data_IF_421684093585
#
_entry.id   IF_421684093585
#
_cell.length_a   1.000
_cell.length_b   1.000
_cell.length_c   1.000
_cell.angle_alpha   90.00
_cell.angle_beta   90.00
_cell.angle_gamma   90.00
#
_symmetry.space_group_name_H-M   'P 1'
#
loop_
_entity.id
_entity.type
_entity.pdbx_description
1 polymer ?
#
# COMPACT_ATOMS: atom_id res chain seq x y z
N UNK A 1 -6.36 -21.09 -13.73
CA UNK A 1 -6.89 -21.66 -12.81
C UNK A 1 -6.43 -21.05 -11.23
N UNK A 2 -5.14 -21.74 -11.34
CA UNK A 2 -3.79 -21.87 -10.59
C UNK A 2 -3.81 -20.38 -9.61
N UNK A 3 -3.33 -19.64 -10.44
CA UNK A 3 -3.16 -17.58 -10.37
C UNK A 3 -4.15 -17.05 -10.30
N UNK A 4 -5.95 -17.29 -10.46
CA UNK A 4 -6.94 -16.51 -9.79
C UNK A 4 -6.58 -17.07 -8.31
N UNK A 5 -6.59 -17.92 -8.03
CA UNK A 5 -7.07 -18.47 -6.83
C UNK A 5 -5.37 -18.07 -5.79
N UNK A 6 -4.56 -18.31 -6.02
CA UNK A 6 -3.20 -17.37 -5.22
C UNK A 6 -3.32 -15.80 -5.40
N UNK A 7 -3.94 -15.49 -6.81
CA UNK A 7 -4.44 -13.64 -6.59
C UNK A 7 -5.91 -13.20 -5.46
N UNK A 8 -6.68 -14.30 -6.15
CA UNK A 8 -7.72 -14.56 -4.31
C UNK A 8 -6.79 -14.62 -2.60
N UNK A 9 -6.57 -15.45 -2.98
CA UNK A 9 -5.62 -15.75 -1.19
C UNK A 9 -5.11 -14.60 -0.64
N UNK A 10 -4.06 -13.87 -1.66
CA UNK A 10 -3.27 -13.02 -1.50
C UNK A 10 -4.19 -12.13 -1.20
N UNK A 11 -4.73 -11.07 -1.81
CA UNK A 11 -5.73 -10.27 -1.79
C UNK A 11 -6.71 -10.13 -0.36
N UNK A 12 -7.73 -10.99 -0.18
CA UNK A 12 -7.91 -11.45 0.80
C UNK A 12 -7.34 -11.32 2.11
N UNK A 13 -6.26 -11.64 1.84
CA UNK A 13 -5.24 -11.69 3.09
C UNK A 13 -4.53 -9.99 3.41
N UNK A 14 -4.18 -9.15 2.25
CA UNK A 14 -3.94 -7.69 2.46
C UNK A 14 -5.06 -6.95 2.65
N UNK A 15 -6.12 -7.06 2.73
CA UNK A 15 -7.43 -6.50 2.82
C UNK A 15 -7.88 -6.55 4.18
N UNK A 16 -7.47 -7.81 4.78
CA UNK A 16 -7.30 -7.88 5.91
C UNK A 16 -6.51 -7.19 6.78
N UNK A 17 -5.49 -7.25 6.63
CA UNK A 17 -4.02 -6.70 6.87
C UNK A 17 -4.44 -5.02 7.41
N UNK A 18 -4.78 -4.67 5.79
CA UNK A 18 -5.37 -3.32 5.74
C UNK A 18 -6.74 -2.97 7.47
N UNK A 19 -7.08 -3.51 7.18
CA UNK A 19 -8.35 -3.80 7.82
C UNK A 19 -7.71 -3.13 9.81
N UNK A 20 -6.83 -4.28 9.67
CA UNK A 20 -5.94 -3.94 11.18
C UNK A 20 -5.33 -3.04 11.36
N UNK A 21 -4.66 -2.52 10.10
CA UNK A 21 -3.40 -1.53 10.26
C UNK A 21 -4.35 0.26 10.65
N UNK A 22 -5.74 -0.34 9.84
CA UNK A 22 -6.28 0.85 10.30
C UNK A 22 -6.94 0.89 10.94
N UNK A 23 -7.29 -0.14 11.83
CA UNK A 23 -7.93 -0.41 13.53
C UNK A 23 -6.81 0.34 14.38
N UNK A 24 -5.78 -0.29 14.04
CA UNK A 24 -4.42 -0.31 14.92
C UNK A 24 -4.25 1.39 15.19
N UNK A 25 -4.54 2.18 14.31
CA UNK A 25 -3.72 3.90 13.21
C UNK A 25 -5.28 4.88 14.47
N UNK A 26 -5.98 4.44 14.31
CA UNK A 26 -7.47 5.04 14.07
C UNK A 26 -7.70 5.03 16.27
N UNK A 27 -7.09 3.58 16.80
CA UNK A 27 -6.54 3.81 18.63
C UNK A 27 -6.62 4.89 18.58
N UNK A 28 -5.11 5.47 17.62
CA UNK A 28 -3.95 6.61 18.23
C UNK A 28 -4.00 8.09 17.86
N UNK A 29 -4.60 7.93 16.37
CA UNK A 29 -5.08 9.01 15.65
C UNK A 29 -6.36 9.62 15.31
N UNK A 30 -6.59 10.95 15.93
CA UNK A 30 -8.37 11.25 15.52
C UNK A 30 -8.01 12.72 14.79
N UNK A 31 -6.89 13.39 14.19
CA UNK A 31 -6.68 14.42 13.67
C UNK A 31 -7.13 14.02 12.25
N UNK A 32 -6.71 15.37 11.57
CA UNK A 32 -8.28 15.45 9.97
C UNK A 32 -7.02 14.95 9.11
N UNK A 33 -5.49 14.55 9.51
CA UNK A 33 -5.25 13.94 8.25
C UNK A 33 -5.28 12.47 7.96
N UNK A 34 -5.18 11.31 6.81
CA UNK A 34 -5.88 10.20 6.65
C UNK A 34 -4.88 9.37 6.98
N UNK A 35 -4.18 9.55 8.43
CA UNK A 35 -3.20 8.49 8.37
C UNK A 35 -2.73 7.58 8.57
N UNK A 36 -4.15 6.98 8.34
CA UNK A 36 -4.44 4.98 8.48
C UNK A 36 -4.05 4.92 6.73
N UNK A 37 -4.71 5.32 6.11
CA UNK A 37 -4.53 5.12 4.15
C UNK A 37 -3.15 5.75 4.14
N UNK A 38 -2.45 6.53 4.62
CA UNK A 38 -1.43 7.29 3.93
C UNK A 38 -0.29 5.74 4.83
N UNK A 39 -0.23 5.52 5.74
CA UNK A 39 0.44 4.49 6.28
C UNK A 39 0.80 3.15 5.66
N UNK A 40 -0.87 2.89 5.27
CA UNK A 40 -0.79 1.33 4.45
C UNK A 40 -0.54 1.55 3.22
N UNK A 41 -0.77 2.70 2.75
CA UNK A 41 -0.32 2.93 1.12
C UNK A 41 1.35 2.99 1.07
N UNK A 42 1.89 3.62 2.36
CA UNK A 42 3.49 3.73 1.88
C UNK A 42 4.28 2.50 2.35
N UNK A 43 3.64 1.30 3.71
CA UNK A 43 4.13 -0.02 3.92
C UNK A 43 3.89 -0.60 2.81
N UNK A 44 2.73 -0.31 1.70
CA UNK A 44 2.82 -1.64 0.89
C UNK A 44 3.30 -1.06 -0.38
N UNK A 45 3.72 0.49 -0.72
CA UNK A 45 4.75 0.96 -1.83
C UNK A 45 6.42 0.46 -1.34
N UNK A 46 6.81 0.00 0.13
CA UNK A 46 7.79 -0.45 0.12
C UNK A 46 7.94 -2.24 0.23
N UNK A 47 6.50 -2.76 0.97
CA UNK A 47 6.40 -4.15 0.06
C UNK A 47 6.34 -4.51 -1.17
N UNK A 48 6.40 -3.99 -1.81
CA UNK A 48 5.82 -4.25 -3.22
C UNK A 48 7.46 -4.03 -3.90
N UNK A 49 8.46 -2.71 -3.37
CA UNK A 49 9.82 -2.74 -3.56
C UNK A 49 10.19 -4.06 -3.02
N UNK A 50 10.30 -4.25 -1.91
CA UNK A 50 10.81 -5.26 -1.42
C UNK A 50 10.79 -6.79 -1.87
N UNK A 51 9.52 -7.03 -2.33
CA UNK A 51 9.18 -8.26 -3.09
C UNK A 51 9.75 -8.46 -4.20
N UNK A 52 9.40 -7.60 -5.14
CA UNK A 52 9.82 -7.43 -6.39
C UNK A 52 11.48 -7.56 -6.06
N UNK A 53 12.44 -7.39 -5.56
CA UNK A 53 13.55 -7.21 -5.55
C UNK A 53 13.93 -8.84 -5.16
N UNK A 54 13.21 -9.34 -4.21
CA UNK A 54 13.42 -11.02 -3.61
C UNK A 54 13.09 -11.51 -4.98
N UNK A 55 12.46 -11.59 -5.34
CA UNK A 55 11.77 -12.26 -6.60
C UNK A 55 12.57 -12.58 -7.56
N UNK A 56 13.11 -11.38 -8.36
CA UNK A 56 14.40 -11.19 -9.06
C UNK A 56 15.58 -11.87 -8.65
N UNK A 57 15.99 -11.90 -7.36
CA UNK A 57 17.23 -12.28 -6.67
C UNK A 57 16.78 -13.58 -6.54
N UNK A 58 16.22 -14.22 -6.87
CA UNK A 58 15.95 -15.81 -6.62
C UNK A 58 15.10 -16.30 -7.90
N UNK A 59 15.45 -15.59 -9.02
CA UNK A 59 14.61 -16.32 -10.02
C UNK A 59 13.32 -16.67 -10.39
N UNK A 60 12.15 -15.87 -9.22
CA UNK A 60 11.03 -16.20 -9.01
C UNK A 60 10.01 -15.32 -9.91
N UNK A 61 10.40 -14.42 -10.70
CA UNK A 61 9.59 -13.19 -11.58
C UNK A 61 8.17 -13.89 -12.06
N UNK A 62 8.73 -15.18 -12.41
CA UNK A 62 7.75 -15.98 -13.71
C UNK A 62 6.70 -16.83 -12.77
N UNK A 63 6.85 -16.72 -11.36
CA UNK A 63 6.25 -18.08 -10.14
C UNK A 63 5.10 -17.49 -10.05
N UNK A 64 4.13 -18.37 -9.22
CA UNK A 64 2.19 -17.82 -9.02
C UNK A 64 2.70 -17.45 -7.57
N UNK A 65 3.77 -17.40 -7.02
CA UNK A 65 4.17 -16.41 -6.06
C UNK A 65 4.20 -14.68 -6.25
N UNK A 66 4.72 -14.42 -7.17
CA UNK A 66 4.56 -12.96 -7.67
C UNK A 66 2.94 -12.37 -7.99
N UNK A 67 2.15 -13.32 -8.11
CA UNK A 67 0.75 -12.90 -8.40
C UNK A 67 0.27 -12.99 -7.05
N UNK A 68 0.48 -14.21 -6.12
CA UNK A 68 -0.03 -14.01 -4.85
C UNK A 68 0.71 -12.64 -3.56
N UNK A 69 1.54 -12.40 -3.87
CA UNK A 69 2.40 -11.46 -3.22
C UNK A 69 2.19 -9.81 -3.81
N UNK A 70 2.53 -10.07 -4.90
CA UNK A 70 2.36 -8.51 -5.40
C UNK A 70 0.70 -7.61 -5.95
N UNK A 71 0.23 -8.93 -6.61
CA UNK A 71 -1.39 -8.61 -7.37
C UNK A 71 -2.18 -8.83 -6.16
N UNK A 72 -1.95 -10.10 -5.42
CA UNK A 72 -3.07 -10.75 -4.42
C UNK A 72 -2.44 -9.41 -3.02
N UNK A 73 -1.21 -9.62 -2.09
CA UNK A 73 -1.60 -9.11 -1.15
C UNK A 73 -0.97 -7.86 -0.81
N UNK A 74 -0.39 -7.11 -2.28
CA UNK A 74 0.04 -5.84 -2.05
C UNK A 74 -1.16 -4.95 -2.36
N UNK A 75 -1.81 -5.04 -3.49
CA UNK A 75 -2.88 -4.91 -4.01
C UNK A 75 -4.37 -4.98 -3.15
N UNK A 76 -4.19 -5.69 -2.72
CA UNK A 76 -5.31 -5.96 -1.36
C UNK A 76 -4.96 -4.66 -0.63
N UNK A 77 -3.98 -4.91 0.15
CA UNK A 77 -3.19 -3.94 1.08
C UNK A 77 -3.66 -2.73 0.92
N UNK A 78 -3.04 -2.13 -0.32
CA UNK A 78 -3.12 -0.46 -0.59
C UNK A 78 -4.38 -0.41 -0.97
N UNK A 79 -4.63 1.05 -0.96
CA UNK A 79 -6.00 1.17 -1.31
C UNK A 79 -5.79 3.16 -2.37
N UNK A 80 -6.00 3.05 -3.35
CA UNK A 80 -6.26 4.44 -4.19
C UNK A 80 -7.45 4.75 -4.24
N UNK A 81 -8.56 3.80 -4.05
CA UNK A 81 -10.37 4.21 -3.95
C UNK A 81 -10.42 5.13 -2.32
N UNK A 82 -9.85 4.54 -1.59
CA UNK A 82 -10.43 5.21 -0.50
C UNK A 82 -9.20 6.60 -0.23
N UNK A 83 -7.91 6.44 -0.76
CA UNK A 83 -7.18 7.50 -0.76
C UNK A 83 -8.11 8.87 -1.68
N UNK A 84 -8.67 8.64 -2.99
CA UNK A 84 -9.73 9.21 -3.63
C UNK A 84 -10.74 9.85 -2.32
N UNK A 85 -11.55 9.02 -1.93
CA UNK A 85 -12.31 9.56 -1.49
C UNK A 85 -12.37 10.80 -0.30
N UNK A 86 -10.65 10.07 0.48
CA UNK A 86 -10.81 11.07 1.79
C UNK A 86 -10.25 12.54 0.98
N UNK A 87 -9.07 12.49 0.40
CA UNK A 87 -9.21 14.03 -0.41
C UNK A 87 -10.07 14.52 -0.83
N UNK A 88 -11.53 13.98 -1.58
CA UNK A 88 -12.56 14.55 -1.71
C UNK A 88 -12.97 14.87 -0.69
N UNK A 89 -13.06 14.30 0.57
CA UNK A 89 -13.95 14.80 1.44
C UNK A 89 -13.56 16.27 2.07
N UNK A 90 -11.98 16.17 2.02
CA UNK A 90 -10.75 16.95 2.75
C UNK A 90 -10.98 18.39 2.09
N UNK A 91 -11.23 18.47 0.87
CA UNK A 91 -11.62 19.94 0.08
C UNK A 91 -12.63 19.70 -0.01
N UNK A 92 -14.12 19.07 0.02
CA UNK A 92 -15.78 19.78 0.56
C UNK A 92 -15.28 20.12 1.81
N UNK A 93 -14.75 20.10 2.79
CA UNK A 93 -14.56 20.03 4.21
C UNK A 93 -13.63 21.44 4.35
N UNK A 94 -13.39 22.46 3.14
CA UNK A 94 -12.28 23.20 3.08
C UNK A 94 -11.37 22.82 3.66
N UNK A 95 -10.67 21.99 4.02
CA UNK A 95 -9.28 21.52 4.28
C UNK A 95 -7.95 21.40 2.88
N UNK A 96 -8.57 22.22 2.06
CA UNK A 96 -7.42 21.95 0.69
C UNK A 96 -6.08 22.01 1.10
N UNK A 97 -5.50 22.53 2.51
CA UNK A 97 -4.10 22.16 2.78
C UNK A 97 -3.95 21.23 2.72
N UNK A 98 -4.47 20.03 4.01
CA UNK A 98 -4.36 19.26 4.07
C UNK A 98 -4.49 18.21 2.89
N UNK A 99 -5.37 17.88 2.71
CA UNK A 99 -5.26 18.03 1.02
C UNK A 99 -4.34 17.46 0.13
N UNK A 100 -3.82 18.66 -0.31
CA UNK A 100 -2.80 18.85 -1.09
C UNK A 100 -1.26 18.58 -0.21
N UNK A 101 -1.45 18.63 1.20
CA UNK A 101 -0.08 17.66 1.87
C UNK A 101 0.11 16.07 1.59
N UNK A 102 -1.53 15.74 1.89
CA UNK A 102 -1.74 14.55 1.98
C UNK A 102 -1.49 13.75 0.22
N UNK A 103 -1.69 14.16 -0.77
CA UNK A 103 -1.48 14.33 -2.22
C UNK A 103 -0.19 14.09 -2.45
N UNK A 104 0.52 15.18 -2.10
CA UNK A 104 1.91 15.62 -2.34
C UNK A 104 2.73 14.21 -1.33
N UNK A 105 2.64 13.62 0.16
CA UNK A 105 3.54 13.47 0.95
C UNK A 105 3.40 11.58 0.41
N UNK A 106 1.96 11.26 -0.32
CA UNK A 106 1.56 10.03 -0.48
C UNK A 106 2.44 9.69 -2.29
N UNK A 107 2.97 10.27 -2.73
CA UNK A 107 3.02 10.61 -3.82
C UNK A 107 4.48 10.12 -3.47
N UNK A 108 5.46 11.87 -3.53
CA UNK A 108 6.96 11.03 -2.75
C UNK A 108 7.20 10.52 -2.11
N UNK A 109 6.82 10.52 -0.73
CA UNK A 109 6.60 9.06 0.53
C UNK A 109 6.83 7.45 -0.49
N UNK A 110 5.81 7.35 -1.24
CA UNK A 110 5.63 6.26 -1.90
C UNK A 110 6.22 5.93 -2.98
N UNK A 111 6.69 6.91 -3.58
CA UNK A 111 7.39 6.62 -4.48
C UNK A 111 8.95 5.92 -4.09
N UNK A 112 9.47 6.82 -3.28
CA UNK A 112 10.74 6.60 -2.21
C UNK A 112 10.65 5.02 -1.67
N UNK A 113 9.42 4.74 -0.89
CA UNK A 113 8.98 3.77 -0.69
C UNK A 113 9.49 2.26 -1.29
N UNK A 114 8.68 2.34 -2.55
CA UNK A 114 9.08 1.55 -3.27
C UNK A 114 10.69 1.56 -3.92
N UNK A 115 11.41 2.65 -4.19
CA UNK A 115 12.70 2.75 -4.17
C UNK A 115 13.57 2.09 -3.11
N UNK A 116 13.41 2.28 -2.15
CA UNK A 116 14.05 2.31 -0.33
C UNK A 116 13.44 0.71 -0.64
N UNK A 117 12.56 -0.40 -0.75
CA UNK A 117 12.57 -1.75 -0.62
C UNK A 117 13.04 -2.42 -1.70
N UNK A 118 13.31 -2.25 -2.83
CA UNK A 118 14.06 -2.40 -3.79
C UNK A 118 15.53 -2.31 -3.28
N UNK A 119 16.05 -1.52 -3.23
CA UNK A 119 17.28 -0.87 -2.52
C UNK A 119 17.97 -2.04 -1.68
N UNK A 120 17.04 -1.89 -0.64
CA UNK A 120 16.92 -3.06 0.47
C UNK A 120 17.67 -4.59 0.21
N UNK A 121 17.12 -4.90 -1.03
CA UNK A 121 17.25 -6.14 -1.73
C UNK A 121 18.74 -6.66 -1.94
N UNK A 122 19.32 -5.39 -2.63
CA UNK A 122 20.32 -5.39 -3.02
C UNK A 122 21.76 -4.89 -2.06
N UNK A 123 21.11 -5.00 -1.03
CA UNK A 123 22.42 -5.33 -0.02
C UNK A 123 22.93 -6.49 0.41
#
# INVERSE_FOLDING_TARGET
MKTILFIGLGGGIGSIFRYFTSLLIHKFWAAHFPLATFITNILGCFLIGFIIGILEKNNLSESNLKWCLITGFCGGYTTFSTFGYENYNLFRDQNAAIALTYIGLSIFVGLFAVWFGLFVTKL
#
